data_IF_020219792325
#
_entry.id   IF_020219792325
#
_cell.length_a   1.000
_cell.length_b   1.000
_cell.length_c   1.000
_cell.angle_alpha   90.00
_cell.angle_beta   90.00
_cell.angle_gamma   90.00
#
_symmetry.space_group_name_H-M   'P 1'
#
loop_
_entity.id
_entity.type
_entity.pdbx_description
1 polymer ?
#
# COMPACT_ATOMS: atom_id res chain seq x y z
N UNK A 1 -0.27 10.40 0.49
CA UNK A 1 -0.16 9.58 -0.65
C UNK A 1 -0.18 10.50 -1.69
N UNK A 2 0.56 10.09 -2.69
CA UNK A 2 0.52 11.33 -3.74
C UNK A 2 -0.63 10.33 -4.76
N UNK A 3 -1.75 10.55 -5.47
CA UNK A 3 -2.49 10.59 -5.83
C UNK A 3 -2.32 10.88 -7.22
N UNK A 4 -1.36 11.26 -7.92
CA UNK A 4 -0.89 11.29 -9.23
C UNK A 4 -0.08 10.30 -10.07
N UNK A 5 0.50 9.61 -9.02
CA UNK A 5 1.03 8.32 -9.75
C UNK A 5 -0.18 7.51 -10.22
N UNK A 6 -1.13 7.34 -9.60
CA UNK A 6 -2.43 6.58 -9.96
C UNK A 6 -2.93 6.83 -11.31
N UNK A 7 -2.98 8.33 -11.48
CA UNK A 7 -3.33 9.01 -12.81
C UNK A 7 -2.35 8.67 -13.43
N UNK A 8 -1.20 8.75 -13.66
CA UNK A 8 0.14 8.73 -14.28
C UNK A 8 0.17 7.04 -14.70
N UNK A 9 0.49 6.14 -13.88
CA UNK A 9 0.46 4.55 -14.40
C UNK A 9 -0.55 4.15 -14.98
N UNK A 10 -2.29 4.96 -15.19
CA UNK A 10 -3.32 4.18 -15.32
C UNK A 10 -3.35 4.98 -17.07
N UNK A 11 -2.28 6.46 -17.65
CA UNK A 11 -2.22 6.77 -18.54
C UNK A 11 -1.07 5.88 -19.54
N UNK A 12 0.05 5.67 -18.73
CA UNK A 12 1.08 4.95 -18.69
C UNK A 12 0.67 3.28 -19.73
N UNK A 13 -0.79 3.02 -19.25
CA UNK A 13 -1.17 1.83 -19.81
C UNK A 13 -2.19 1.81 -21.43
N UNK A 14 -2.71 3.26 -21.56
CA UNK A 14 -3.54 3.41 -21.90
C UNK A 14 -4.79 3.48 -22.01
N UNK A 15 -4.98 3.47 -20.37
CA UNK A 15 -6.52 3.07 -20.11
C UNK A 15 -7.31 4.29 -19.76
N UNK A 16 -8.47 4.91 -19.73
CA UNK A 16 -9.37 5.35 -19.20
C UNK A 16 -10.16 5.20 -18.12
N UNK A 17 -10.14 6.33 -17.04
CA UNK A 17 -11.05 5.18 -15.75
C UNK A 17 -11.75 4.52 -15.65
N UNK A 18 -12.87 4.40 -17.07
CA UNK A 18 -13.84 3.02 -16.88
C UNK A 18 -13.02 1.66 -17.10
N UNK A 19 -11.86 1.72 -18.01
CA UNK A 19 -11.45 0.26 -18.73
C UNK A 19 -10.73 -0.03 -17.17
N UNK A 20 -9.45 0.83 -16.50
CA UNK A 20 -9.35 0.65 -15.11
C UNK A 20 -9.83 -0.06 -14.30
N UNK A 21 -11.07 0.71 -14.11
CA UNK A 21 -11.61 0.32 -13.17
C UNK A 21 -12.40 -0.91 -13.12
N UNK A 22 -13.02 -1.18 -14.58
CA UNK A 22 -13.19 -2.89 -14.71
C UNK A 22 -12.17 -3.65 -14.68
N UNK A 23 -10.60 -3.49 -15.11
CA UNK A 23 -9.56 -4.05 -14.40
C UNK A 23 -9.50 -4.72 -12.94
N UNK A 24 -9.66 -3.73 -12.15
CA UNK A 24 -10.09 -4.26 -10.66
C UNK A 24 -10.81 -4.47 -10.17
N UNK A 25 -11.86 -4.70 -10.85
CA UNK A 25 -13.45 -4.83 -10.19
C UNK A 25 -14.22 -3.84 -9.41
N UNK A 26 -13.83 -2.40 -9.57
CA UNK A 26 -14.53 -1.62 -9.00
C UNK A 26 -15.27 -1.01 -10.01
N UNK A 27 -16.36 0.37 -9.75
CA UNK A 27 -16.90 0.95 -10.13
C UNK A 27 -15.84 2.28 -10.47
N UNK A 28 -16.79 2.75 -11.68
CA UNK A 28 -15.73 4.04 -12.08
C UNK A 28 -15.46 5.12 -11.06
N UNK A 29 -16.44 5.30 -10.75
CA UNK A 29 -17.02 6.23 -9.46
C UNK A 29 -15.56 6.31 -8.54
N UNK A 30 -15.95 4.86 -7.80
CA UNK A 30 -14.80 4.45 -7.04
C UNK A 30 -13.48 4.79 -7.58
N UNK A 31 -13.28 4.44 -8.83
CA UNK A 31 -11.72 4.37 -8.80
C UNK A 31 -11.70 5.89 -9.07
N UNK A 32 -12.41 7.32 -9.63
CA UNK A 32 -12.13 8.38 -9.47
C UNK A 32 -11.88 9.18 -8.72
N UNK A 33 -12.77 8.43 -7.73
CA UNK A 33 -12.36 9.08 -6.38
C UNK A 33 -10.83 8.72 -5.58
N UNK A 34 -10.41 7.39 -5.98
CA UNK A 34 -8.84 7.62 -5.80
C UNK A 34 -7.84 8.62 -6.29
N UNK A 35 -8.53 8.52 -7.76
CA UNK A 35 -7.44 10.01 -8.79
C UNK A 35 -7.89 11.33 -7.86
N UNK A 36 -8.63 11.20 -7.26
CA UNK A 36 -8.94 13.39 -6.54
C UNK A 36 -9.20 13.33 -5.43
N UNK A 37 -8.13 11.98 -4.50
CA UNK A 37 -7.88 12.03 -3.33
C UNK A 37 -9.38 11.56 -2.36
N UNK A 38 -10.14 12.05 -2.78
CA UNK A 38 -11.34 11.98 -1.98
C UNK A 38 -11.58 10.98 -1.07
N UNK A 39 -10.81 9.85 -1.50
CA UNK A 39 -10.74 8.52 -0.95
C UNK A 39 -9.67 7.88 -1.25
N UNK A 40 -8.83 7.08 -0.16
CA UNK A 40 -7.49 6.17 -0.34
C UNK A 40 -7.96 5.07 -0.82
N UNK A 41 -7.27 4.63 -1.96
CA UNK A 41 -7.33 3.54 -2.71
C UNK A 41 -6.78 2.16 -1.77
N UNK A 42 -7.52 1.36 -1.24
CA UNK A 42 -7.10 0.22 -0.56
C UNK A 42 -6.13 -0.77 -1.13
N UNK A 43 -5.42 -1.47 -0.08
CA UNK A 43 -3.62 -2.09 -0.52
C UNK A 43 -4.55 -2.65 -1.63
N UNK A 44 -5.22 -3.85 -1.66
CA UNK A 44 -5.58 -4.89 -2.53
C UNK A 44 -5.65 -4.36 -3.68
N UNK A 45 -6.66 -3.34 -4.23
CA UNK A 45 -6.32 -2.66 -5.81
C UNK A 45 -4.85 -2.08 -5.84
N UNK A 46 -4.68 -1.64 -5.08
CA UNK A 46 -3.06 -1.08 -5.15
C UNK A 46 -2.21 -1.99 -5.78
N UNK A 47 -2.10 -3.02 -5.09
CA UNK A 47 -1.22 -4.32 -5.26
C UNK A 47 -1.72 -4.75 -7.13
N UNK A 48 -2.97 -4.67 -7.11
CA UNK A 48 -3.47 -5.32 -7.99
C UNK A 48 -3.34 -4.25 -9.77
N UNK A 49 -2.94 -3.37 -9.27
CA UNK A 49 -2.30 -2.17 -10.04
C UNK A 49 -1.01 -2.31 -10.05
N UNK A 50 -0.40 -2.13 -8.90
CA UNK A 50 1.41 -2.67 -9.30
C UNK A 50 1.39 -4.58 -10.35
N UNK A 51 0.30 -4.89 -9.88
CA UNK A 51 0.50 -6.33 -10.61
C UNK A 51 0.28 -5.80 -12.43
N UNK A 52 -0.94 -5.00 -12.46
CA UNK A 52 -0.97 -4.60 -13.76
C UNK A 52 0.17 -3.73 -14.79
N UNK A 53 0.85 -2.64 -13.62
CA UNK A 53 1.90 -1.91 -14.56
C UNK A 53 2.77 -2.50 -14.34
N UNK A 54 3.22 -3.40 -13.95
CA UNK A 54 4.48 -4.33 -13.76
C UNK A 54 5.30 -3.45 -12.69
N UNK A 55 4.86 -2.27 -11.79
CA UNK A 55 5.71 -1.25 -11.56
C UNK A 55 5.33 -1.61 -9.74
N UNK A 56 7.03 -0.85 -8.97
CA UNK A 56 6.95 -0.93 -7.73
C UNK A 56 5.68 -0.39 -6.63
N UNK A 57 5.55 -1.07 -5.50
CA UNK A 57 4.42 -0.19 -4.41
C UNK A 57 5.09 0.92 -4.63
N UNK A 58 6.67 0.66 -3.68
CA UNK A 58 7.02 2.18 -3.83
C UNK A 58 6.88 3.44 -4.98
N UNK A 59 7.21 3.00 -6.17
CA UNK A 59 6.94 3.51 -6.81
C UNK A 59 5.24 4.65 -7.35
N UNK A 60 4.45 3.67 -6.87
CA UNK A 60 2.84 3.97 -6.98
C UNK A 60 2.68 5.06 -5.35
N UNK A 61 3.33 4.62 -4.55
CA UNK A 61 2.90 5.38 -3.50
C UNK A 61 4.33 6.50 -3.46
N UNK A 62 5.08 6.96 -4.51
CA UNK A 62 5.78 7.82 -4.62
C UNK A 62 6.96 8.02 -3.36
N UNK A 63 7.41 7.15 -2.80
CA UNK A 63 8.08 6.53 -2.28
C UNK A 63 9.53 6.00 -3.05
N UNK A 64 9.48 6.44 -4.07
CA UNK A 64 10.44 5.90 -4.94
C UNK A 64 10.53 6.81 -6.55
N UNK A 65 10.99 7.24 -6.90
CA UNK A 65 11.68 8.15 -8.56
C UNK A 65 11.91 7.33 -9.46
N UNK A 66 12.29 5.73 -8.98
CA UNK A 66 13.02 4.75 -9.95
C UNK A 66 11.12 3.60 -10.04
N UNK A 67 11.51 3.32 -11.39
CA UNK A 67 10.27 2.58 -11.84
C UNK A 67 10.90 0.96 -12.10
N UNK A 68 11.40 0.36 -10.71
CA UNK A 68 11.41 -0.63 -10.58
C UNK A 68 10.41 -1.29 -11.09
N UNK A 69 10.83 -2.33 -11.87
CA UNK A 69 9.54 -3.27 -12.50
C UNK A 69 10.11 -4.52 -11.72
N UNK A 70 8.09 -4.47 -11.24
CA UNK A 70 7.98 -5.96 -10.65
C UNK A 70 8.12 -7.35 -11.43
N UNK A 71 9.14 -8.17 -11.24
CA UNK A 71 9.52 -9.40 -11.81
C UNK A 71 8.92 -10.45 -11.29
N UNK A 72 7.96 -10.16 -10.91
CA UNK A 72 6.82 -11.24 -9.83
C UNK A 72 5.45 -10.90 -10.10
N UNK A 73 4.92 -11.13 -9.83
CA UNK A 73 3.20 -10.50 -9.54
C UNK A 73 3.21 -10.56 -7.56
N UNK A 74 2.89 -9.65 -7.58
CA UNK A 74 2.76 -9.20 -5.62
C UNK A 74 1.39 -10.44 -5.19
N UNK A 75 1.54 -10.97 -4.01
CA UNK A 75 0.84 -12.06 -3.61
C UNK A 75 0.25 -11.36 -2.17
N UNK A 76 -0.45 -11.01 -1.66
CA UNK A 76 -0.90 -10.16 -0.41
C UNK A 76 -1.40 -11.80 0.44
N UNK A 77 -0.64 -11.48 1.56
CA UNK A 77 -0.37 -12.52 2.77
C UNK A 77 -0.56 -11.97 4.33
N UNK A 78 -1.69 -12.15 4.67
CA UNK A 78 -1.86 -11.09 5.63
C UNK A 78 -1.06 -11.21 6.97
N UNK A 79 -0.41 -12.88 7.30
CA UNK A 79 0.37 -13.22 8.50
C UNK A 79 1.80 -12.84 7.90
N UNK A 80 2.02 -12.59 6.59
CA UNK A 80 3.70 -12.42 6.22
C UNK A 80 3.44 -10.92 6.79
N UNK A 81 2.69 -9.70 6.46
CA UNK A 81 2.88 -8.96 6.36
C UNK A 81 2.83 -8.44 7.79
N UNK A 82 2.09 -8.84 8.61
CA UNK A 82 1.75 -8.93 10.33
C UNK A 82 3.39 -9.17 10.59
N UNK A 83 4.02 -10.13 10.53
CA UNK A 83 5.45 -10.59 10.62
C UNK A 83 6.29 -8.99 10.59
N UNK A 84 6.14 -8.67 9.36
CA UNK A 84 7.23 -8.04 8.90
C UNK A 84 6.95 -6.59 9.44
N UNK A 85 5.49 -6.51 9.67
CA UNK A 85 5.57 -5.36 10.49
C UNK A 85 5.61 -5.35 11.82
N UNK A 86 5.72 -6.37 12.46
CA UNK A 86 6.36 -7.04 14.04
C UNK A 86 7.96 -6.98 14.30
N UNK A 87 8.55 -7.52 12.46
CA UNK A 87 9.96 -6.97 12.71
C UNK A 87 10.37 -6.17 12.78
N UNK A 88 9.91 -4.97 12.06
CA UNK A 88 10.12 -3.46 12.29
C UNK A 88 10.28 -2.60 13.53
N UNK A 89 8.75 -2.72 14.02
CA UNK A 89 8.61 -2.83 15.28
C UNK A 89 9.40 -3.14 16.33
N UNK A 90 10.15 -4.92 16.35
CA UNK A 90 10.96 -4.78 16.89
C UNK A 90 12.26 -4.42 17.38
N UNK A 91 12.80 -4.33 15.87
CA UNK A 91 14.37 -3.67 15.44
C UNK A 91 14.06 -2.45 15.71
N UNK A 92 13.12 -1.90 16.38
CA UNK A 92 13.46 -0.31 16.61
C UNK A 92 13.11 -0.16 18.34
N UNK A 93 12.97 -1.43 18.64
CA UNK A 93 12.84 -1.99 20.47
C UNK A 93 11.64 -0.98 20.93
N UNK A 94 10.25 -1.01 19.91
CA UNK A 94 8.52 -0.43 20.17
C UNK A 94 8.18 -1.44 21.02
N UNK A 95 7.33 -1.39 21.37
CA UNK A 95 5.74 -1.76 22.13
C UNK A 95 4.86 -1.25 20.99
N UNK A 96 4.20 -2.75 20.75
CA UNK A 96 2.86 -1.83 20.23
C UNK A 96 2.26 -0.65 20.23
N UNK A 97 1.89 -0.45 21.32
CA UNK A 97 1.13 1.08 21.71
C UNK A 97 2.29 2.03 21.09
N UNK A 98 3.10 1.97 21.63
CA UNK A 98 4.48 3.23 20.55
C UNK A 98 4.98 2.89 19.40
N UNK A 99 4.95 1.70 18.60
CA UNK A 99 4.66 1.56 17.49
C UNK A 99 3.22 2.53 17.20
N UNK A 100 2.23 2.17 17.47
CA UNK A 100 0.37 2.50 16.91
C UNK A 100 0.33 4.23 17.15
N UNK A 101 0.88 5.05 18.31
CA UNK A 101 1.10 6.24 18.77
C UNK A 101 2.34 6.58 17.41
N UNK A 102 3.06 6.28 17.12
CA UNK A 102 4.00 6.80 16.37
C UNK A 102 3.65 7.20 14.48
N UNK A 103 2.06 6.12 14.02
CA UNK A 103 1.38 6.44 13.07
C UNK A 103 0.16 6.63 13.35
N UNK A 104 -0.26 7.17 14.35
CA UNK A 104 -1.61 7.89 15.06
C UNK A 104 -2.54 6.87 14.71
N UNK A 105 -2.15 5.73 15.44
CA UNK A 105 -3.31 4.84 15.16
C UNK A 105 -3.47 3.76 16.80
N UNK A 106 -4.63 2.62 17.20
CA UNK A 106 -4.02 2.33 18.51
C UNK A 106 -3.35 0.83 18.30
N UNK A 107 -3.09 0.50 19.43
CA UNK A 107 -2.35 -0.79 20.32
C UNK A 107 -3.14 -2.04 19.44
N UNK A 108 -4.17 -1.83 19.61
CA UNK A 108 -5.40 -2.92 18.96
C UNK A 108 -5.50 -3.06 17.85
N UNK A 109 -5.57 -1.94 16.70
CA UNK A 109 -5.28 -1.95 15.08
C UNK A 109 -3.80 -3.01 15.03
N UNK A 110 -2.34 -2.12 15.28
CA UNK A 110 -1.52 -2.92 15.43
C UNK A 110 -1.44 -4.33 15.66
N UNK A 111 -2.40 -4.87 16.70
CA UNK A 111 -2.21 -5.94 17.52
C UNK A 111 -2.90 -7.35 16.13
N UNK A 112 -3.80 -6.62 15.68
CA UNK A 112 -4.98 -6.95 14.23
C UNK A 112 -4.14 -7.10 13.45
N UNK A 113 -2.99 -6.24 12.88
CA UNK A 113 -2.35 -6.26 11.88
C UNK A 113 -1.16 -7.26 12.11
N UNK A 114 -0.43 -7.08 13.19
CA UNK A 114 0.34 -8.20 13.26
C UNK A 114 0.30 -10.08 13.74
N UNK A 115 -1.17 -10.26 14.19
CA UNK A 115 -1.94 -11.39 13.95
C UNK A 115 -2.28 -11.67 12.87
N UNK A 116 -2.23 -10.83 11.66
CA UNK A 116 -3.22 -11.30 10.27
C UNK A 116 -4.30 -11.57 10.23
N UNK A 117 -4.93 -10.87 11.52
CA UNK A 117 -6.98 -10.83 11.54
C UNK A 117 -6.87 -10.00 10.84
N UNK A 118 -6.16 -8.78 10.42
CA UNK A 118 -6.83 -7.92 9.15
C UNK A 118 -5.64 -7.52 8.28
N UNK A 119 -5.61 -6.89 6.98
CA UNK A 119 -4.81 -6.45 6.10
C UNK A 119 -4.48 -4.60 6.35
N UNK A 120 -3.36 -4.34 6.49
CA UNK A 120 -2.72 -3.30 6.82
C UNK A 120 -3.69 -1.93 5.70
N UNK A 121 -3.94 -1.21 5.93
CA UNK A 121 -4.18 0.13 4.90
C UNK A 121 -3.35 0.73 4.45
N UNK A 122 -3.57 1.36 3.41
CA UNK A 122 -2.90 1.95 2.64
C UNK A 122 -2.23 3.15 3.54
N UNK A 123 -3.28 3.99 3.86
CA UNK A 123 -2.70 5.14 4.70
C UNK A 123 -1.33 4.55 5.68
N UNK A 124 -1.97 3.85 6.80
CA UNK A 124 -0.76 3.24 7.94
C UNK A 124 0.68 2.60 7.10
N UNK A 125 0.11 2.07 5.92
CA UNK A 125 1.46 1.23 5.53
C UNK A 125 2.34 2.62 4.69
N UNK A 126 2.16 3.69 3.94
CA UNK A 126 2.41 4.69 3.99
C UNK A 126 3.23 5.62 5.02
N UNK A 127 2.38 5.55 5.81
CA UNK A 127 2.99 6.46 6.69
C UNK A 127 4.26 5.19 7.76
N UNK A 128 4.38 4.07 8.23
CA UNK A 128 5.01 3.55 8.31
C UNK A 128 6.26 3.50 7.49
N UNK A 129 6.13 3.23 5.96
CA UNK A 129 7.46 3.62 5.20
C UNK A 129 8.24 4.54 5.29
N UNK A 130 7.27 6.21 5.46
CA UNK A 130 7.84 7.44 5.46
C UNK A 130 8.92 7.70 6.89
N UNK A 131 7.80 6.77 7.90
CA UNK A 131 8.70 6.86 9.42
C UNK A 131 9.78 6.33 10.05
N UNK A 132 10.06 5.20 9.33
CA UNK A 132 10.79 4.11 9.51
C UNK A 132 11.96 4.17 8.04
N UNK A 133 11.42 4.92 7.30
CA UNK A 133 12.20 4.83 6.10
C UNK A 133 12.78 3.19 5.39
N UNK A 134 11.62 3.04 5.46
CA UNK A 134 11.40 0.93 4.71
C UNK A 134 10.56 1.49 3.73
N UNK A 135 11.07 0.18 2.70
CA UNK A 135 10.42 0.00 1.40
C UNK A 135 8.94 -0.62 1.80
N UNK A 136 7.95 -0.22 0.74
CA UNK A 136 6.30 -0.60 1.07
C UNK A 136 6.77 -2.01 -0.13
N UNK A 137 7.21 -2.57 -0.56
CA UNK A 137 8.02 -3.82 -1.34
C UNK A 137 8.11 -4.61 -0.09
N UNK A 138 9.46 -4.58 0.93
CA UNK A 138 9.64 -5.17 1.94
C UNK A 138 8.87 -5.41 3.10
N UNK A 139 7.67 -4.74 2.91
CA UNK A 139 7.01 -5.08 4.27
C UNK A 139 5.95 -6.02 3.42
N UNK A 140 5.57 -5.82 1.93
CA UNK A 140 4.53 -7.21 1.66
C UNK A 140 5.09 -7.69 1.44
N UNK A 141 6.64 -7.83 1.12
CA UNK A 141 7.08 -9.52 0.36
C UNK A 141 7.00 -10.69 1.01
#
# INVERSE_FOLDING_TARGET
MNYEHLIFIRENLDLSQRELANKLKVSKSTYARWETAEKIIPLIHLINLCNLSNTSLDYILGLSDRKDKVNKPIKLNKIKIGNNLKKIRTSNNLTQKQFADSINTTQSVISSYESGNTLIQTSFLYDICLKYNVSANDIIK
#
